data_IF_320148677400
#
_entry.id   IF_320148677400
#
_cell.length_a   1.000
_cell.length_b   1.000
_cell.length_c   1.000
_cell.angle_alpha   90.00
_cell.angle_beta   90.00
_cell.angle_gamma   90.00
#
_symmetry.space_group_name_H-M   'P 1'
#
loop_
_entity.id
_entity.type
_entity.pdbx_description
1 polymer ?
#
# COMPACT_ATOMS: atom_id res chain seq x y z
N UNK A 1 40.38 12.86 -86.56
CA UNK A 1 39.54 11.36 -85.73
C UNK A 1 39.54 11.54 -84.18
N UNK A 2 38.88 12.46 -84.01
CA UNK A 2 38.93 13.15 -82.41
C UNK A 2 37.11 12.90 -81.80
N UNK A 3 35.99 12.33 -82.86
CA UNK A 3 35.20 12.49 -82.01
C UNK A 3 33.99 11.14 -81.52
N UNK A 4 34.71 9.86 -81.42
CA UNK A 4 34.73 9.00 -80.98
C UNK A 4 35.10 8.37 -79.30
N UNK A 5 35.77 9.06 -78.93
CA UNK A 5 36.13 8.84 -77.50
C UNK A 5 34.82 9.60 -76.51
N UNK A 6 34.13 10.59 -77.32
CA UNK A 6 33.59 11.39 -75.56
C UNK A 6 32.01 10.60 -75.78
N UNK A 7 31.73 10.26 -76.81
CA UNK A 7 30.20 9.04 -76.95
C UNK A 7 31.00 8.43 -75.93
N UNK A 8 31.82 7.56 -76.04
CA UNK A 8 31.94 6.40 -75.86
C UNK A 8 31.85 6.54 -73.72
N UNK A 9 32.96 7.59 -73.50
CA UNK A 9 33.04 8.33 -72.04
C UNK A 9 31.62 8.37 -71.05
N UNK A 10 30.41 9.58 -72.00
CA UNK A 10 28.95 9.85 -71.62
C UNK A 10 28.74 8.57 -71.45
N UNK A 11 28.32 7.30 -72.12
CA UNK A 11 27.80 6.42 -72.02
C UNK A 11 27.99 5.53 -70.82
N UNK A 12 29.75 5.54 -70.45
CA UNK A 12 30.00 4.86 -69.14
C UNK A 12 29.30 5.36 -68.12
N UNK A 13 29.45 6.67 -67.91
CA UNK A 13 29.36 7.82 -66.35
C UNK A 13 27.47 7.34 -66.40
N UNK A 14 26.96 7.27 -67.70
CA UNK A 14 25.35 6.99 -67.84
C UNK A 14 25.17 5.77 -67.20
N UNK A 15 25.74 4.51 -67.64
CA UNK A 15 25.32 3.21 -67.03
C UNK A 15 25.83 3.17 -65.54
N UNK A 16 26.75 3.78 -65.26
CA UNK A 16 27.48 3.85 -64.09
C UNK A 16 26.42 4.35 -63.20
N UNK A 17 25.89 5.45 -63.43
CA UNK A 17 24.88 6.34 -62.53
C UNK A 17 23.48 5.57 -62.58
N UNK A 18 23.17 4.50 -63.98
CA UNK A 18 21.85 4.04 -63.73
C UNK A 18 22.25 2.49 -62.96
N UNK A 19 22.88 2.20 -62.65
CA UNK A 19 23.49 1.07 -61.90
C UNK A 19 23.25 1.39 -60.23
N UNK A 20 24.19 2.28 -60.35
CA UNK A 20 23.62 3.47 -58.35
C UNK A 20 22.52 2.98 -57.74
N UNK A 21 21.42 4.14 -59.20
CA UNK A 21 20.32 4.38 -59.07
C UNK A 21 19.52 3.20 -58.43
N UNK A 22 19.54 2.10 -59.25
CA UNK A 22 19.09 0.70 -58.75
C UNK A 22 19.07 -0.01 -58.11
N UNK A 23 20.75 0.25 -57.29
CA UNK A 23 21.50 -0.78 -56.02
C UNK A 23 20.86 0.17 -55.04
N UNK A 24 20.61 1.62 -55.00
CA UNK A 24 20.53 2.48 -53.60
C UNK A 24 18.80 2.54 -53.72
N UNK A 25 18.16 1.88 -54.63
CA UNK A 25 16.08 1.37 -54.77
C UNK A 25 16.15 0.43 -54.23
N UNK A 26 17.30 -0.61 -54.65
CA UNK A 26 16.77 -1.72 -54.67
C UNK A 26 17.03 -1.82 -52.51
N UNK A 27 18.45 -1.67 -52.05
CA UNK A 27 18.56 -1.52 -50.65
C UNK A 27 17.40 -1.07 -49.86
N UNK A 28 16.94 0.28 -49.96
CA UNK A 28 15.87 1.23 -49.70
C UNK A 28 14.52 0.19 -49.63
N UNK A 29 14.39 0.16 -50.55
CA UNK A 29 12.92 -1.23 -50.80
C UNK A 29 13.56 -2.32 -49.86
N UNK A 30 14.31 -2.59 -50.38
CA UNK A 30 14.55 -4.20 -49.03
C UNK A 30 14.71 -3.32 -47.20
N UNK A 31 15.35 -2.62 -47.29
CA UNK A 31 15.39 -1.46 -45.75
C UNK A 31 13.95 -1.54 -45.03
N UNK A 32 12.75 -1.12 -46.04
CA UNK A 32 11.13 -0.46 -45.80
C UNK A 32 10.81 -1.78 -46.20
N UNK A 33 10.91 -2.61 -46.45
CA UNK A 33 10.51 -3.98 -46.95
C UNK A 33 10.86 -4.94 -45.47
N UNK A 34 11.89 -4.46 -44.77
CA UNK A 34 12.19 -5.53 -43.66
C UNK A 34 11.40 -4.82 -42.09
N UNK A 35 11.57 -3.81 -42.06
CA UNK A 35 11.25 -2.66 -41.07
C UNK A 35 9.60 -3.25 -41.22
N UNK A 36 8.96 -3.30 -42.06
CA UNK A 36 7.12 -3.69 -42.34
C UNK A 36 7.14 -5.12 -41.70
N UNK A 37 8.07 -5.99 -42.34
CA UNK A 37 7.80 -7.02 -41.98
C UNK A 37 8.04 -7.39 -40.18
N UNK A 38 9.15 -6.66 -39.70
CA UNK A 38 9.45 -7.05 -38.45
C UNK A 38 8.48 -5.91 -37.77
N UNK A 39 7.17 -5.63 -38.04
CA UNK A 39 6.06 -4.86 -37.77
C UNK A 39 6.39 -3.75 -36.61
N UNK A 40 7.58 -3.03 -36.53
CA UNK A 40 8.27 -1.79 -36.39
C UNK A 40 7.36 -0.43 -37.17
N UNK A 41 6.78 -0.48 -38.26
CA UNK A 41 5.89 0.52 -38.93
C UNK A 41 4.54 0.29 -38.73
N UNK A 42 4.07 -0.93 -38.05
CA UNK A 42 2.76 -1.33 -38.40
C UNK A 42 1.94 -1.53 -36.98
N UNK A 43 2.49 -0.96 -35.65
CA UNK A 43 2.20 -0.42 -34.22
C UNK A 43 0.80 0.85 -34.53
N UNK A 44 -0.21 0.69 -34.89
CA UNK A 44 -1.83 1.41 -35.64
C UNK A 44 -1.48 2.05 -34.26
N UNK A 45 -1.39 3.57 -34.10
CA UNK A 45 -2.04 4.15 -32.91
C UNK A 45 -3.15 3.19 -32.00
N UNK A 46 -3.87 2.73 -32.52
CA UNK A 46 -4.82 1.86 -32.24
C UNK A 46 -4.59 0.58 -31.63
N UNK A 47 -3.89 0.07 -31.59
CA UNK A 47 -3.05 -0.89 -30.99
C UNK A 47 -2.45 -0.63 -29.78
N UNK A 48 -1.65 0.85 -30.07
CA UNK A 48 -1.12 1.20 -28.85
C UNK A 48 -2.31 1.27 -27.35
N UNK A 49 -3.29 2.32 -27.84
CA UNK A 49 -4.49 2.56 -27.14
C UNK A 49 -5.16 1.81 -26.54
N UNK A 50 -4.73 0.43 -27.52
CA UNK A 50 -5.85 -0.78 -26.82
C UNK A 50 -5.41 -1.39 -25.89
N UNK A 51 -3.92 -1.55 -25.91
CA UNK A 51 -2.93 -1.90 -24.97
C UNK A 51 -2.71 -1.07 -24.04
N UNK A 52 -2.88 0.42 -23.92
CA UNK A 52 -2.75 0.99 -22.54
C UNK A 52 -3.88 0.86 -22.29
N UNK A 53 -5.03 0.51 -22.84
CA UNK A 53 -6.45 0.82 -21.75
C UNK A 53 -6.52 -0.80 -21.27
N UNK A 54 -6.21 -2.03 -22.00
CA UNK A 54 -6.33 -3.03 -21.18
C UNK A 54 -5.20 -3.10 -19.97
N UNK A 55 -4.16 -2.60 -19.92
CA UNK A 55 -3.31 -2.80 -19.03
C UNK A 55 -3.74 -1.86 -17.86
N UNK A 56 -4.89 -0.58 -18.44
CA UNK A 56 -5.11 0.50 -17.04
C UNK A 56 -6.36 -0.14 -16.60
N UNK A 57 -7.09 -0.94 -16.90
CA UNK A 57 -8.34 -1.72 -16.80
C UNK A 57 -8.00 -3.27 -16.03
N UNK A 58 -6.69 -3.72 -16.35
CA UNK A 58 -6.16 -4.78 -15.35
C UNK A 58 -5.47 -4.22 -14.19
N UNK A 59 -5.02 -3.37 -13.86
CA UNK A 59 -4.23 -2.02 -13.51
C UNK A 59 -5.60 -2.10 -11.94
N UNK A 60 -6.29 -1.19 -12.81
CA UNK A 60 -7.40 -0.97 -11.60
C UNK A 60 -8.19 -2.49 -11.03
N UNK A 61 -8.22 -2.99 -12.04
CA UNK A 61 -9.00 -4.03 -11.66
C UNK A 61 -8.38 -4.99 -10.18
N UNK A 62 -6.66 -5.14 -10.25
CA UNK A 62 -6.30 -5.78 -9.54
C UNK A 62 -6.65 -4.69 -8.12
N UNK A 63 -6.34 -2.89 -8.18
CA UNK A 63 -6.58 -2.14 -7.14
C UNK A 63 -7.29 -2.19 -6.68
N UNK A 64 -9.01 -2.77 -7.43
CA UNK A 64 -9.95 -2.99 -6.88
C UNK A 64 -9.82 -4.32 -5.84
N UNK A 65 -9.67 -5.23 -6.46
CA UNK A 65 -9.22 -6.87 -5.57
C UNK A 65 -8.10 -6.11 -4.05
N UNK A 66 -7.30 -5.85 -4.02
CA UNK A 66 -6.34 -5.58 -2.91
C UNK A 66 -7.37 -4.65 -2.47
N UNK A 67 -7.83 -3.44 -2.66
CA UNK A 67 -8.38 -2.81 -1.57
C UNK A 67 -9.64 -3.92 -0.73
N UNK A 68 -10.32 -4.37 -1.57
CA UNK A 68 -11.67 -5.31 -0.84
C UNK A 68 -11.08 -6.63 -0.37
N UNK A 69 -10.03 -7.32 -0.57
CA UNK A 69 -9.48 -8.17 0.34
C UNK A 69 -9.01 -7.52 1.51
N UNK A 70 -7.85 -6.19 1.62
CA UNK A 70 -7.40 -5.40 2.86
C UNK A 70 -8.82 -4.84 3.28
N UNK A 71 -9.79 -4.35 3.07
CA UNK A 71 -10.83 -4.41 4.04
C UNK A 71 -11.67 -5.27 4.51
N UNK A 72 -12.33 -6.33 4.20
CA UNK A 72 -12.71 -7.33 4.54
C UNK A 72 -11.83 -8.27 5.29
N UNK A 73 -10.10 -8.13 5.60
CA UNK A 73 -9.02 -8.75 6.10
C UNK A 73 -9.39 -7.67 7.83
N UNK A 74 -9.68 -6.49 7.74
CA UNK A 74 -9.42 -5.20 8.86
C UNK A 74 -10.76 -5.45 9.19
N UNK A 75 -11.67 -5.45 8.82
CA UNK A 75 -12.71 -5.66 9.48
C UNK A 75 -13.03 -7.01 10.24
N UNK A 76 -12.56 -8.21 10.03
CA UNK A 76 -12.50 -9.84 10.54
C UNK A 76 -11.29 -9.13 11.68
N UNK A 77 -10.07 -8.78 11.67
CA UNK A 77 -9.07 -8.18 12.59
C UNK A 77 -9.64 -7.23 13.81
N UNK A 78 -10.59 -6.29 13.33
CA UNK A 78 -11.36 -5.69 14.19
C UNK A 78 -12.95 -6.19 14.92
N UNK A 79 -12.91 -7.52 14.54
CA UNK A 79 -13.68 -8.36 15.78
C UNK A 79 -12.93 -9.48 16.45
N UNK A 80 -11.93 -9.71 15.57
CA UNK A 80 -11.05 -10.04 16.49
C UNK A 80 -10.56 -9.84 17.53
N UNK A 81 -9.96 -8.84 17.51
CA UNK A 81 -9.67 -7.62 18.98
C UNK A 81 -10.70 -7.07 19.20
N UNK A 82 -11.37 -7.13 19.19
CA UNK A 82 -12.53 -6.47 20.12
C UNK A 82 -13.46 -7.62 20.95
N UNK A 83 -12.97 -9.00 20.57
CA UNK A 83 -13.35 -10.29 21.11
C UNK A 83 -12.18 -10.66 21.79
N UNK A 84 -11.20 -10.28 21.45
CA UNK A 84 -9.86 -10.56 22.11
C UNK A 84 -10.48 -9.41 23.44
N UNK A 85 -10.13 -8.44 23.51
CA UNK A 85 -10.70 -7.46 24.70
C UNK A 85 -11.55 -7.65 25.33
N UNK A 86 -12.48 -8.01 25.01
CA UNK A 86 -13.97 -7.95 25.92
C UNK A 86 -13.81 -9.28 26.80
N UNK A 87 -13.17 -10.82 26.19
CA UNK A 87 -12.57 -11.39 26.84
C UNK A 87 -11.61 -11.79 28.08
N UNK A 88 -10.76 -10.68 27.97
CA UNK A 88 -9.88 -10.28 28.71
C UNK A 88 -10.79 -9.64 30.02
N UNK A 89 -10.90 -8.43 29.49
CA UNK A 89 -11.62 -7.95 30.85
C UNK A 89 -12.63 -8.62 31.50
N UNK A 90 -13.25 -9.73 30.74
CA UNK A 90 -14.13 -10.50 31.58
C UNK A 90 -13.58 -11.42 32.46
N UNK A 91 -11.97 -12.02 31.65
CA UNK A 91 -11.51 -12.63 32.85
C UNK A 91 -10.54 -12.15 33.82
N UNK A 92 -10.34 -10.60 33.59
CA UNK A 92 -9.70 -9.83 34.64
C UNK A 92 -11.20 -9.23 36.13
N UNK A 93 -12.34 -9.28 35.36
CA UNK A 93 -13.60 -8.62 36.02
C UNK A 93 -13.55 -6.86 36.03
N UNK A 94 -12.82 -6.66 34.65
CA UNK A 94 -12.75 -4.98 35.03
C UNK A 94 -13.43 -4.65 33.70
N UNK A 95 -13.92 -3.49 33.96
CA UNK A 95 -14.70 -2.15 33.08
C UNK A 95 -13.58 -1.69 31.99
N UNK A 96 -13.67 -1.18 30.80
CA UNK A 96 -12.53 -0.87 30.02
C UNK A 96 -11.98 0.60 30.73
N UNK A 97 -12.97 1.55 31.29
CA UNK A 97 -12.67 2.47 32.02
C UNK A 97 -11.45 2.15 33.09
N UNK A 98 -11.10 0.80 33.69
CA UNK A 98 -10.39 0.76 34.66
C UNK A 98 -9.63 -0.02 34.05
N UNK A 99 -9.06 0.14 33.09
CA UNK A 99 -7.75 -0.16 32.45
C UNK A 99 -6.91 1.19 32.31
N UNK A 100 -7.67 1.93 32.25
CA UNK A 100 -6.68 3.52 32.92
C UNK A 100 -5.71 3.52 33.83
N UNK A 101 -4.46 3.85 34.04
CA UNK A 101 -3.71 3.84 34.84
C UNK A 101 -3.16 2.31 35.71
N UNK A 102 -3.82 1.07 34.72
CA UNK A 102 -3.92 -0.02 35.44
C UNK A 102 -2.49 -0.81 34.39
N UNK A 103 -1.12 -0.80 34.43
CA UNK A 103 -0.09 -0.91 33.73
C UNK A 103 -0.04 -2.56 33.29
N UNK A 104 -0.73 -3.42 34.78
CA UNK A 104 -0.76 -5.05 34.55
C UNK A 104 -1.90 -4.92 33.67
N UNK A 105 -3.03 -4.66 33.84
CA UNK A 105 -4.48 -4.93 32.95
C UNK A 105 -4.08 -4.92 31.47
N UNK A 106 -3.25 -3.65 31.20
CA UNK A 106 -3.06 -3.54 29.97
C UNK A 106 -1.71 -4.68 29.72
N UNK A 107 -0.54 -4.99 29.92
CA UNK A 107 -0.33 -5.64 30.10
C UNK A 107 -0.42 -7.10 29.48
N UNK A 108 -1.25 -7.65 29.96
CA UNK A 108 -2.33 -9.03 29.92
C UNK A 108 -2.75 -9.24 28.70
N UNK A 109 -3.70 -7.64 28.44
CA UNK A 109 -4.22 -7.33 27.53
C UNK A 109 -3.64 -7.41 26.28
N UNK A 110 -2.25 -6.77 26.01
CA UNK A 110 -1.65 -6.28 24.84
C UNK A 110 -0.67 -7.77 24.38
N UNK A 111 -0.35 -8.67 26.04
CA UNK A 111 0.05 -10.02 25.54
C UNK A 111 -1.09 -10.25 24.57
N UNK A 112 -2.11 -10.35 24.87
CA UNK A 112 -3.29 -11.72 24.21
C UNK A 112 -3.45 -10.94 23.27
N UNK A 113 -3.42 -9.44 22.64
CA UNK A 113 -3.57 -8.97 21.21
C UNK A 113 -2.42 -9.44 20.45
N UNK A 114 -0.92 -9.49 20.67
CA UNK A 114 -0.01 -9.31 19.82
C UNK A 114 -0.10 -10.33 19.24
N UNK A 115 -0.09 -11.46 19.45
CA UNK A 115 0.06 -12.75 18.65
C UNK A 115 -1.01 -13.09 17.18
N UNK A 116 -2.46 -12.65 17.52
CA UNK A 116 -3.66 -12.45 16.61
C UNK A 116 -3.14 -11.39 15.65
N UNK A 117 -2.78 -10.13 16.11
CA UNK A 117 -2.35 -8.85 15.22
C UNK A 117 -1.17 -9.49 14.05
N UNK A 118 -0.26 -10.36 14.69
CA UNK A 118 0.75 -10.90 14.22
C UNK A 118 0.50 -11.52 13.00
N UNK A 119 -0.72 -12.41 13.24
CA UNK A 119 -1.26 -13.40 12.31
C UNK A 119 -1.74 -12.99 11.03
N UNK A 120 -2.82 -11.85 11.39
CA UNK A 120 -3.15 -10.86 10.58
C UNK A 120 -2.21 -10.26 9.78
N UNK A 121 -1.56 -9.77 9.93
CA UNK A 121 -0.34 -8.69 9.14
C UNK A 121 0.37 -9.83 8.29
N UNK A 122 1.06 -11.15 9.03
CA UNK A 122 1.53 -12.29 8.31
C UNK A 122 0.52 -12.47 6.60
N UNK A 123 -0.74 -12.33 6.89
CA UNK A 123 -1.34 -12.78 5.85
C UNK A 123 -2.01 -11.66 4.98
N UNK A 124 -1.91 -10.51 5.57
CA UNK A 124 -2.30 -9.55 5.08
C UNK A 124 -0.85 -9.01 3.70
N UNK A 125 -1.42 -8.03 2.54
CA UNK A 125 -0.74 -7.36 1.93
C UNK A 125 -0.38 -5.89 2.29
N UNK A 126 0.25 -5.85 3.23
CA UNK A 126 0.49 -4.39 4.16
C UNK A 126 2.03 -4.57 4.97
N UNK A 127 2.09 -3.11 5.53
CA UNK A 127 3.42 -2.85 5.78
C UNK A 127 3.22 -3.13 7.36
N UNK A 128 2.35 -3.07 8.15
CA UNK A 128 1.82 -3.20 9.47
C UNK A 128 0.31 -3.24 9.98
N UNK A 129 0.48 -3.54 11.22
CA UNK A 129 -0.90 -3.67 12.15
C UNK A 129 -0.93 -3.00 13.27
N UNK A 130 -1.91 -2.70 13.92
CA UNK A 130 -2.13 -1.93 15.01
C UNK A 130 -3.38 -2.12 15.59
N UNK A 131 -3.38 -1.92 17.08
CA UNK A 131 -4.56 -2.30 17.92
C UNK A 131 -3.86 -0.63 18.78
N UNK A 132 -4.94 0.47 18.60
CA UNK A 132 -4.71 1.65 19.57
C UNK A 132 -6.00 1.54 20.37
N UNK A 133 -5.77 1.72 21.81
CA UNK A 133 -6.83 1.62 22.79
C UNK A 133 -7.14 2.66 23.00
N UNK A 134 -8.03 3.18 23.68
CA UNK A 134 -8.66 4.82 24.08
C UNK A 134 -8.04 5.11 25.53
N UNK A 135 -7.43 4.36 25.75
CA UNK A 135 -6.59 4.27 27.27
C UNK A 135 -5.02 4.53 27.06
N UNK A 136 -4.69 5.10 28.70
CA UNK A 136 -2.95 5.29 28.56
C UNK A 136 -2.70 4.63 29.66
N UNK A 137 -1.33 4.49 29.93
CA UNK A 137 -0.98 3.39 31.16
C UNK A 137 -0.44 4.58 32.33
N UNK A 138 -0.10 5.74 32.27
CA UNK A 138 0.00 6.80 32.86
C UNK A 138 -0.59 7.78 32.80
N UNK A 139 -2.20 8.30 33.46
CA UNK A 139 -2.72 9.59 32.92
C UNK A 139 -2.06 10.93 33.45
N UNK A 140 -1.16 10.50 34.50
CA UNK A 140 -0.48 11.84 35.43
C UNK A 140 0.87 12.17 34.77
N UNK A 141 1.10 11.94 33.29
CA UNK A 141 1.98 12.79 32.31
C UNK A 141 1.45 13.70 31.45
N UNK A 142 2.28 14.59 31.28
CA UNK A 142 2.02 16.15 30.77
C UNK A 142 1.31 15.66 29.14
N UNK A 143 1.71 14.59 28.56
CA UNK A 143 1.45 14.49 27.12
C UNK A 143 0.32 13.49 27.41
N UNK A 144 -0.11 12.93 28.63
CA UNK A 144 -0.95 11.66 28.54
C UNK A 144 -1.98 12.02 27.64
N UNK A 145 -2.82 13.16 27.41
CA UNK A 145 -3.98 13.68 26.50
C UNK A 145 -4.04 13.12 25.61
N UNK A 146 -2.64 13.26 24.79
CA UNK A 146 -2.26 12.82 23.74
C UNK A 146 -2.04 11.26 23.30
N UNK A 147 -1.28 10.57 24.23
CA UNK A 147 -1.03 9.28 24.41
C UNK A 147 -2.09 8.35 24.79
N UNK A 148 -1.83 7.29 24.05
CA UNK A 148 -2.58 6.13 24.06
C UNK A 148 -1.73 4.60 24.21
N UNK A 149 -2.32 3.53 24.71
CA UNK A 149 -1.87 2.57 24.95
C UNK A 149 -2.26 1.47 23.92
N UNK A 150 -1.56 0.27 23.48
CA UNK A 150 -1.89 -0.48 22.42
C UNK A 150 -0.68 -1.13 21.78
N UNK A 151 -0.37 -2.01 20.49
CA UNK A 151 0.46 -2.82 20.00
C UNK A 151 0.30 -2.48 18.40
N UNK A 152 1.55 -2.20 18.24
CA UNK A 152 1.62 -1.37 16.67
C UNK A 152 3.09 -2.22 16.41
N UNK A 153 2.75 -3.42 15.10
CA UNK A 153 3.82 -3.97 14.68
C UNK A 153 3.90 -3.72 13.00
N UNK A 154 5.09 -3.80 12.70
CA UNK A 154 5.47 -3.32 11.51
C UNK A 154 6.46 -4.65 10.73
N UNK A 155 6.52 -4.54 9.48
CA UNK A 155 7.00 -5.72 8.72
C UNK A 155 8.66 -5.40 8.35
N UNK A 156 9.72 -5.67 8.73
CA UNK A 156 11.21 -5.66 8.59
C UNK A 156 11.72 -5.07 7.36
N UNK A 157 11.38 -6.06 6.59
CA UNK A 157 11.60 -6.24 5.45
C UNK A 157 10.27 -6.13 3.96
N UNK A 158 10.43 -6.48 3.12
CA UNK A 158 9.35 -6.96 1.80
C UNK A 158 9.66 -8.16 2.03
N UNK A 159 9.28 -8.87 3.02
CA UNK A 159 9.09 -10.36 3.35
C UNK A 159 7.70 -10.80 4.18
N UNK A 160 7.34 -11.68 3.91
CA UNK A 160 6.28 -12.45 4.34
C UNK A 160 6.65 -13.44 5.67
N UNK A 161 8.21 -13.37 5.90
CA UNK A 161 8.52 -14.32 7.43
C UNK A 161 8.02 -13.58 8.63
N UNK A 162 7.54 -14.42 9.48
CA UNK A 162 7.23 -14.04 10.85
C UNK A 162 8.77 -13.49 11.82
N UNK A 163 9.68 -13.87 11.51
CA UNK A 163 11.24 -13.35 12.09
C UNK A 163 11.04 -11.77 11.30
N UNK A 164 10.67 -11.02 10.54
CA UNK A 164 10.60 -10.13 10.35
C UNK A 164 9.89 -9.15 10.99
N UNK A 165 9.26 -9.51 12.00
CA UNK A 165 8.01 -8.44 12.56
C UNK A 165 9.32 -7.60 13.64
N UNK A 166 8.60 -6.00 13.60
CA UNK A 166 9.27 -5.26 14.55
C UNK A 166 8.18 -4.54 15.39
N UNK A 167 8.07 -4.50 17.02
CA UNK A 167 7.46 -3.67 17.58
C UNK A 167 7.78 -2.18 17.23
N UNK A 168 6.77 -1.41 16.76
CA UNK A 168 6.74 0.38 16.43
C UNK A 168 6.05 0.74 18.12
N UNK A 169 4.80 0.30 18.62
CA UNK A 169 4.54 0.79 19.28
C UNK A 169 4.12 -0.53 20.19
N UNK A 170 3.84 -0.25 21.55
CA UNK A 170 3.43 -1.22 22.77
C UNK A 170 4.67 -1.43 23.67
N UNK A 171 4.25 -2.61 24.60
CA UNK A 171 5.22 -2.85 25.93
C UNK A 171 6.20 -3.80 25.32
N UNK A 172 7.30 -3.04 25.28
CA UNK A 172 8.45 -3.90 24.76
C UNK A 172 8.99 -5.18 25.21
N UNK A 173 8.54 -5.45 26.56
CA UNK A 173 8.69 -7.10 27.67
C UNK A 173 7.69 -8.02 26.62
N UNK A 174 6.53 -7.81 26.01
CA UNK A 174 5.65 -8.30 25.60
C UNK A 174 6.49 -8.60 24.19
N UNK A 175 7.17 -8.15 23.28
CA UNK A 175 7.32 -8.04 22.11
C UNK A 175 8.32 -9.15 21.90
N UNK A 176 9.46 -8.39 23.25
CA UNK A 176 10.54 -9.85 23.38
C UNK A 176 10.16 -10.98 23.99
N UNK A 177 9.27 -11.34 24.97
CA UNK A 177 8.57 -12.27 24.78
C UNK A 177 7.71 -13.53 23.91
N UNK A 178 7.52 -12.45 22.67
CA UNK A 178 6.85 -12.94 21.27
C UNK A 178 8.05 -13.21 19.81
N UNK A 179 9.65 -12.92 20.63
CA UNK A 179 10.92 -12.85 19.60
C UNK A 179 10.39 -12.03 18.59
N UNK A 180 9.62 -10.66 19.42
CA UNK A 180 9.83 -9.26 18.55
C UNK A 180 10.55 -8.43 18.78
N UNK A 181 11.54 -7.59 18.47
CA UNK A 181 12.20 -6.56 18.53
C UNK A 181 11.45 -5.54 18.95
N UNK A 182 11.56 -4.58 19.37
CA UNK A 182 11.23 -3.10 19.16
C UNK A 182 12.31 -2.76 18.43
N UNK A 183 11.43 -1.22 17.38
CA UNK A 183 11.85 -0.73 16.74
C UNK A 183 13.08 0.28 17.26
N UNK A 184 13.92 0.64 16.32
CA UNK A 184 15.04 1.93 16.70
C UNK A 184 14.13 2.96 17.25
N UNK A 185 12.71 3.45 16.88
CA UNK A 185 11.79 4.62 16.98
C UNK A 185 11.01 4.19 17.76
N UNK A 186 11.08 3.29 18.60
CA UNK A 186 10.02 2.33 19.53
C UNK A 186 9.69 3.23 20.63
N UNK A 187 8.16 3.40 20.98
CA UNK A 187 7.63 4.04 22.27
C UNK A 187 6.92 3.23 22.39
N UNK A 188 6.25 3.28 24.02
CA UNK A 188 5.23 2.57 24.65
C UNK A 188 4.18 2.86 24.13
N UNK A 189 3.69 4.05 23.75
CA UNK A 189 2.59 4.72 23.38
C UNK A 189 2.21 5.37 22.04
N UNK A 190 1.23 5.63 21.53
CA UNK A 190 0.69 6.05 20.09
C UNK A 190 0.57 7.64 20.42
N UNK A 191 0.60 8.33 19.94
CA UNK A 191 0.48 9.31 19.51
C UNK A 191 -0.94 10.10 18.75
N UNK A 192 -1.50 10.62 19.21
CA UNK A 192 -2.90 10.80 18.54
C UNK A 192 -3.14 12.06 17.51
N UNK A 193 -2.18 12.92 17.96
CA UNK A 193 -1.79 13.97 17.17
C UNK A 193 -1.30 13.41 16.09
N UNK A 194 -1.51 12.20 15.65
CA UNK A 194 -0.47 11.98 14.15
C UNK A 194 -2.04 11.28 13.59
N UNK A 195 -2.95 11.53 13.87
CA UNK A 195 -4.55 10.98 13.62
C UNK A 195 -5.34 11.99 13.62
N UNK A 196 -4.97 12.89 12.69
CA UNK A 196 -6.04 14.48 13.31
C UNK A 196 -7.31 14.46 13.41
N UNK A 197 -8.10 13.15 12.70
CA UNK A 197 -9.09 13.05 12.81
C UNK A 197 -10.19 12.08 13.85
N UNK A 198 -9.21 11.77 15.12
CA UNK A 198 -9.31 10.81 15.74
C UNK A 198 -10.63 11.16 16.79
N UNK A 199 -10.76 12.33 17.17
CA UNK A 199 -11.87 12.89 17.54
C UNK A 199 -13.29 12.36 16.51
N UNK A 200 -13.18 12.09 15.55
CA UNK A 200 -14.41 12.04 14.65
C UNK A 200 -14.60 10.40 14.56
N UNK A 201 -13.56 9.68 14.46
CA UNK A 201 -13.25 8.44 14.01
C UNK A 201 -14.03 7.50 15.68
N UNK A 202 -13.36 8.55 16.84
CA UNK A 202 -14.02 8.01 18.43
C UNK A 202 -15.83 8.21 17.90
N UNK A 203 -16.70 8.90 17.37
CA UNK A 203 -17.95 8.70 17.47
C UNK A 203 -18.47 7.58 16.69
N UNK A 204 -17.35 6.52 16.08
CA UNK A 204 -17.76 5.36 15.43
C UNK A 204 -18.99 5.19 14.52
N UNK A 205 -19.36 5.75 13.78
CA UNK A 205 -20.50 5.88 12.70
C UNK A 205 -19.81 5.29 11.64
N UNK A 206 -19.11 4.52 11.31
CA UNK A 206 -18.51 3.65 10.65
C UNK A 206 -18.06 2.50 10.35
N UNK A 207 -18.00 1.28 9.64
CA UNK A 207 -17.39 -0.02 9.46
C UNK A 207 -15.36 0.01 8.96
N UNK A 208 -15.25 0.93 8.44
CA UNK A 208 -13.55 1.11 7.92
C UNK A 208 -13.55 1.90 7.34
N UNK A 209 -12.70 2.68 7.53
CA UNK A 209 -11.87 4.32 7.10
C UNK A 209 -10.61 4.14 6.15
N UNK A 210 -10.50 4.78 5.43
CA UNK A 210 -8.94 4.96 5.35
C UNK A 210 -8.47 6.36 5.34
N UNK A 211 -7.44 6.43 6.21
CA UNK A 211 -6.65 7.91 6.62
C UNK A 211 -6.20 8.14 5.15
N UNK A 212 -5.97 10.00 5.41
CA UNK A 212 -5.30 10.45 4.76
C UNK A 212 -3.42 10.02 4.70
N UNK A 213 -2.99 10.13 3.82
CA UNK A 213 -1.34 10.47 3.97
C UNK A 213 -0.91 10.72 5.08
N UNK A 214 -0.39 9.94 5.80
CA UNK A 214 0.41 10.66 6.96
C UNK A 214 1.96 10.12 7.16
N UNK A 215 2.82 11.23 7.44
CA UNK A 215 4.40 10.82 7.75
C UNK A 215 4.71 10.42 9.20
N UNK A 216 5.03 9.04 9.36
CA UNK A 216 5.55 8.52 10.48
C UNK A 216 6.70 10.05 10.72
N UNK A 217 6.84 9.69 12.06
CA UNK A 217 7.66 10.77 12.62
C UNK A 217 9.02 10.00 12.49
N UNK A 218 10.48 10.54 12.32
CA UNK A 218 11.43 10.19 12.46
C UNK A 218 11.92 9.84 11.41
N UNK A 219 11.00 8.64 10.66
CA UNK A 219 11.18 7.62 9.48
C UNK A 219 11.49 8.46 8.06
N UNK A 220 10.28 9.15 8.00
CA UNK A 220 10.44 9.68 6.49
C UNK A 220 9.11 9.22 5.50
N UNK A 221 9.34 7.73 6.08
CA UNK A 221 7.68 7.43 5.57
C UNK A 221 6.45 7.42 5.67
N UNK A 222 6.37 7.47 4.37
CA UNK A 222 4.74 8.04 4.00
C UNK A 222 3.79 6.48 4.18
N UNK A 223 2.58 7.15 4.91
CA UNK A 223 1.64 5.94 5.10
C UNK A 223 0.28 6.11 5.14
N UNK A 224 -0.57 5.14 4.85
CA UNK A 224 -2.02 5.42 5.06
C UNK A 224 -2.30 4.11 5.83
N UNK A 225 -3.29 4.29 6.82
CA UNK A 225 -4.01 3.53 8.11
C UNK A 225 -5.23 3.13 7.23
N UNK A 226 -5.17 2.31 7.36
CA UNK A 226 -6.89 1.67 6.90
C UNK A 226 -7.55 1.10 8.68
N UNK A 227 -8.43 1.75 8.70
CA UNK A 227 -9.09 1.71 10.41
C UNK A 227 -10.54 1.18 10.56
N UNK A 228 -10.54 0.44 11.48
CA UNK A 228 -11.94 -0.18 11.90
C UNK A 228 -12.19 0.72 13.65
N UNK A 229 -13.01 0.90 14.08
CA UNK A 229 -13.47 1.09 15.38
C UNK A 229 -13.88 0.10 16.13
N UNK A 230 -13.37 -0.21 17.11
CA UNK A 230 -13.30 -0.71 18.31
C UNK A 230 -14.57 -0.28 19.15
N UNK A 231 -15.94 -0.87 19.24
CA UNK A 231 -16.81 -0.43 20.06
C UNK A 231 -17.52 -2.05 20.85
N UNK A 232 -17.76 -1.92 22.30
CA UNK A 232 -18.21 -2.07 22.77
C UNK A 232 -19.94 -2.43 22.23
N UNK A 233 -20.34 -3.60 23.05
CA UNK A 233 -22.24 -3.92 22.95
C UNK A 233 -22.81 -2.75 23.45
N UNK A 234 -22.14 -2.00 24.84
CA UNK A 234 -22.68 -0.73 25.20
C UNK A 234 -22.31 0.52 24.51
N UNK A 235 -21.77 0.43 23.58
CA UNK A 235 -21.37 1.50 22.51
C UNK A 235 -20.62 2.36 23.15
N UNK A 236 -19.66 1.45 24.32
CA UNK A 236 -18.20 1.96 24.54
C UNK A 236 -17.14 2.51 23.43
N UNK A 237 -16.92 3.08 23.08
CA UNK A 237 -15.41 3.29 22.15
C UNK A 237 -14.23 2.59 23.17
N UNK A 238 -13.67 1.70 22.14
CA UNK A 238 -12.41 1.03 22.86
C UNK A 238 -11.27 1.66 22.56
N UNK A 239 -11.20 1.87 21.11
CA UNK A 239 -9.82 1.95 20.24
C UNK A 239 -10.27 1.91 19.20
N UNK A 240 -8.84 2.08 18.24
CA UNK A 240 -9.05 1.95 17.40
C UNK A 240 -7.94 0.89 16.61
N UNK A 241 -8.54 -0.03 15.90
CA UNK A 241 -7.30 -1.07 15.09
C UNK A 241 -7.11 -1.26 13.38
N UNK A 242 -6.29 -1.62 12.58
CA UNK A 242 -6.43 -1.80 11.77
C UNK A 242 -5.14 -2.10 10.59
N UNK A 243 -5.09 -1.92 9.61
CA UNK A 243 -3.42 -2.02 8.82
C UNK A 243 -2.95 -0.90 8.49
N UNK A 244 -1.52 -0.69 8.15
CA UNK A 244 -0.54 0.30 8.01
C UNK A 244 -0.36 -0.11 6.67
N UNK A 245 -0.27 0.21 5.57
CA UNK A 245 0.11 0.75 3.99
C UNK A 245 1.04 1.51 3.49
N UNK A 246 2.16 1.03 3.85
CA UNK A 246 3.13 1.95 3.74
C UNK A 246 3.50 2.47 1.78
N UNK A 247 4.12 3.75 1.59
CA UNK A 247 4.33 3.89 0.32
C UNK A 247 5.77 2.82 -0.10
N UNK A 248 6.29 2.80 0.37
CA UNK A 248 7.59 1.71 0.08
C UNK A 248 6.84 0.05 -0.25
N UNK A 249 6.17 -0.51 0.86
CA UNK A 249 5.56 -1.45 0.24
C UNK A 249 4.38 -1.41 -0.80
N UNK A 250 3.70 -0.67 -0.57
CA UNK A 250 2.92 -0.19 -1.30
C UNK A 250 3.30 -0.26 -3.55
N UNK A 251 4.91 0.48 -3.30
CA UNK A 251 5.48 0.25 -4.40
C UNK A 251 5.73 -0.62 -4.54
N UNK A 252 6.44 -1.85 -3.67
CA UNK A 252 6.61 -3.05 -4.12
C UNK A 252 5.71 -4.31 -4.46
N UNK A 253 4.52 -4.19 -3.53
CA UNK A 253 3.62 -4.94 -3.88
C UNK A 253 2.78 -5.04 -5.33
N UNK A 254 2.89 -3.03 -5.67
CA UNK A 254 1.82 -2.94 -7.01
C UNK A 254 3.26 -2.20 -8.23
N UNK A 255 4.34 -3.21 -8.29
CA UNK A 255 5.13 -2.45 -9.34
C UNK A 255 4.36 -2.09 -10.67
N UNK A 256 4.92 -0.78 -11.60
CA UNK A 256 4.14 -0.35 -12.52
C UNK A 256 4.60 -1.43 -13.66
N UNK A 257 3.12 -1.37 -14.32
CA UNK A 257 3.28 -1.57 -15.74
C UNK A 257 4.54 -1.79 -16.56
N UNK A 258 5.55 -2.64 -16.59
CA UNK A 258 6.78 -2.63 -17.40
C UNK A 258 6.77 -2.74 -18.95
N UNK A 259 5.61 -2.95 -19.19
CA UNK A 259 5.60 -3.13 -21.09
C UNK A 259 5.33 -1.54 -21.68
N UNK A 260 5.32 -1.19 -21.23
CA UNK A 260 4.83 0.27 -21.56
C UNK A 260 5.77 1.41 -20.54
N UNK A 261 6.88 1.88 -21.33
CA UNK A 261 8.10 2.44 -20.71
C UNK A 261 7.90 3.90 -20.15
N UNK A 262 6.44 4.27 -20.29
CA UNK A 262 5.87 6.07 -20.03
C UNK A 262 4.84 5.97 -19.10
N UNK A 263 4.21 4.91 -19.21
CA UNK A 263 3.03 5.00 -17.91
C UNK A 263 3.78 4.77 -16.69
N UNK A 264 2.74 6.15 -16.04
CA UNK A 264 2.97 6.49 -14.69
C UNK A 264 1.32 6.17 -13.56
N UNK A 265 1.37 5.25 -12.97
CA UNK A 265 -0.22 5.10 -12.36
C UNK A 265 -0.02 5.50 -10.70
N UNK A 266 -0.97 6.94 -10.56
CA UNK A 266 -1.05 7.26 -9.76
C UNK A 266 -2.37 7.48 -9.02
N UNK A 267 -1.89 6.78 -7.46
CA UNK A 267 -2.90 6.55 -6.56
C UNK A 267 -3.29 7.84 -5.67
N UNK A 268 -4.34 8.86 -6.67
CA UNK A 268 -4.87 10.13 -5.75
C UNK A 268 -6.02 9.71 -4.60
N UNK A 269 -5.68 10.13 -3.46
CA UNK A 269 -6.84 10.00 -2.39
C UNK A 269 -7.73 10.80 -2.83
N UNK A 270 -9.27 10.14 -3.29
CA UNK A 270 -10.48 11.21 -3.07
C UNK A 270 -10.72 11.62 -1.70
N UNK A 271 -10.95 13.06 -2.32
CA UNK A 271 -11.47 13.72 -1.07
C UNK A 271 -12.43 13.30 0.10
N UNK A 272 -13.39 12.66 -0.94
CA UNK A 272 -14.81 12.10 -0.46
C UNK A 272 -14.88 10.77 0.06
N UNK A 273 -13.57 10.04 0.49
CA UNK A 273 -13.15 8.63 0.05
C UNK A 273 -14.33 7.96 1.40
N UNK A 274 -14.93 8.69 2.30
CA UNK A 274 -15.58 8.75 3.66
C UNK A 274 -16.95 8.05 2.53
N UNK A 275 -17.40 8.67 1.53
CA UNK A 275 -18.68 8.47 1.00
C UNK A 275 -18.51 6.94 -0.03
N UNK A 276 -17.72 7.16 -1.03
CA UNK A 276 -16.55 6.17 -1.97
C UNK A 276 -17.26 4.43 -1.02
N UNK A 277 -16.50 4.50 0.31
CA UNK A 277 -16.78 2.87 0.69
C UNK A 277 -18.30 2.81 1.41
N UNK A 278 -19.30 3.90 2.04
CA UNK A 278 -20.53 3.61 1.92
C UNK A 278 -21.21 2.95 0.84
N UNK A 279 -20.84 3.39 -0.77
CA UNK A 279 -21.62 3.00 -1.96
C UNK A 279 -22.07 1.71 -2.46
N UNK A 280 -20.27 1.24 -2.06
CA UNK A 280 -20.46 0.02 -2.19
C UNK A 280 -20.73 -1.90 -1.97
N UNK A 281 -21.25 -1.24 -0.18
CA UNK A 281 -22.80 -1.93 0.46
C UNK A 281 -24.24 -1.73 -0.06
N UNK A 282 -24.19 -0.54 -0.68
CA UNK A 282 -25.83 -0.52 -0.95
C UNK A 282 -25.94 -1.81 -2.32
N UNK A 283 -24.91 -1.98 -2.84
CA UNK A 283 -25.20 -2.67 -4.09
C UNK A 283 -25.19 -4.39 -4.15
N UNK A 284 -25.54 -4.97 -2.03
CA UNK A 284 -25.18 -6.75 -2.32
C UNK A 284 -26.38 -6.66 -1.65
#
# INVERSE_FOLDING_TARGET
>A
MQLSFKSKERSMKRKLFVYMFFLVTTISITLLMGLFLFGRLGTTEQDFHKDLTTQSEYFTKNMENYWDDLASMNIALGETMQNTLETNLEKQGLTFSQLQDNPNALYALENDMIQPLGQYLERSNCSGAYVQLDTTINSTLDNAQTQRSGVYLQKTTMSYSKEDLILYRGIANIGKKHGIMPHRKWRQEFDITLVPDYEELKKGNFDYSLSNIIQLPYTGERIALLRVPLVGKDGTFYGLCGFEISQSWFKFAHPQPSTLNHLTCLLVPDSDSRQTVRSIKQNR
#
